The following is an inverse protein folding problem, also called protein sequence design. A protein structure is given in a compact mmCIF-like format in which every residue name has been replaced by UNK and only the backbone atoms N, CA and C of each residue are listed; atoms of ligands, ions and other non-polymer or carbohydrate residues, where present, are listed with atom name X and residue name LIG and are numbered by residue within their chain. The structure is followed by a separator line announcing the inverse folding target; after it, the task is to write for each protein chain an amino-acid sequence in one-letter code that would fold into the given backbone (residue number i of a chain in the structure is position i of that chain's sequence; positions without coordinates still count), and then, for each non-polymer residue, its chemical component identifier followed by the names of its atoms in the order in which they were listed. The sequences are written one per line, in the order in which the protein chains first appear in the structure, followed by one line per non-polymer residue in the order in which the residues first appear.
data_IF_545428421641
#
_entry.id   IF_545428421641
#
_cell.length_a   1.000
_cell.length_b   1.000
_cell.length_c   1.000
_cell.angle_alpha   90.00
_cell.angle_beta   90.00
_cell.angle_gamma   90.00
#
_symmetry.space_group_name_H-M   'P 1'
#
loop_
_entity.id
_entity.type
_entity.pdbx_description
1 polymer ?
#
# COMPACT_ATOMS: atom_id res chain seq x y z
N UNK A 1 6.68 -13.15 7.94
CA UNK A 1 6.35 -14.90 7.87
C UNK A 1 7.57 -15.42 6.52
N UNK A 2 7.90 -16.24 6.94
CA UNK A 2 9.03 -16.71 6.41
C UNK A 2 8.78 -16.61 4.65
N UNK A 3 8.15 -17.08 4.41
CA UNK A 3 7.49 -17.54 2.85
C UNK A 3 7.51 -15.96 1.97
N UNK A 4 6.88 -14.81 2.75
CA UNK A 4 6.30 -13.86 2.24
C UNK A 4 7.90 -12.86 2.60
N UNK A 5 8.12 -13.07 3.42
CA UNK A 5 9.41 -12.13 3.65
C UNK A 5 10.46 -12.89 2.43
N UNK A 6 10.62 -13.58 2.01
CA UNK A 6 11.53 -14.19 1.10
C UNK A 6 10.76 -13.90 -0.43
N UNK A 7 9.42 -13.96 -0.46
CA UNK A 7 8.80 -13.53 -1.94
C UNK A 7 8.96 -11.76 -1.79
N UNK A 8 8.62 -10.98 -0.96
CA UNK A 8 9.02 -10.19 -1.03
C UNK A 8 10.10 -9.32 -1.53
N UNK A 9 11.41 -9.91 -0.97
CA UNK A 9 12.71 -9.54 -1.15
C UNK A 9 13.14 -10.23 -2.79
N UNK A 10 13.06 -11.91 -2.95
CA UNK A 10 13.04 -11.70 -4.62
C UNK A 10 12.06 -11.17 -5.47
N UNK A 11 10.99 -10.40 -4.99
CA UNK A 11 10.05 -9.83 -6.29
C UNK A 11 10.68 -8.22 -5.98
N UNK A 12 11.36 -7.69 -5.00
CA UNK A 12 12.01 -6.47 -5.05
C UNK A 12 12.99 -6.38 -5.82
N UNK A 13 13.80 -7.68 -5.85
CA UNK A 13 15.09 -7.97 -6.64
C UNK A 13 15.04 -7.77 -8.19
N UNK A 14 13.75 -8.46 -8.31
CA UNK A 14 13.38 -8.41 -9.73
C UNK A 14 12.97 -7.14 -10.21
N UNK A 15 12.64 -6.29 -9.65
CA UNK A 15 12.41 -5.23 -9.98
C UNK A 15 13.11 -4.14 -10.05
N UNK A 16 14.11 -4.13 -9.06
CA UNK A 16 15.42 -3.36 -8.85
C UNK A 16 15.26 -2.34 -7.75
N UNK A 17 14.46 -2.81 -6.77
CA UNK A 17 14.37 -1.67 -5.43
C UNK A 17 14.78 -2.30 -4.01
N UNK A 18 15.22 -1.50 -3.24
CA UNK A 18 15.39 -2.18 -1.89
C UNK A 18 14.65 -2.93 -1.23
N UNK A 19 14.75 -4.09 -1.10
CA UNK A 19 13.66 -4.94 -0.21
C UNK A 19 12.75 -4.26 1.31
N UNK A 20 14.02 -3.46 1.93
CA UNK A 20 14.08 -2.92 2.78
C UNK A 20 13.02 -1.79 2.96
N UNK A 21 12.58 -1.24 1.75
CA UNK A 21 11.97 0.01 0.82
C UNK A 21 9.98 -0.82 1.40
N UNK A 22 10.15 -1.74 1.14
CA UNK A 22 8.35 -2.24 0.97
C UNK A 22 7.96 -2.30 2.95
N UNK A 23 7.00 -1.30 2.82
CA UNK A 23 6.08 -1.55 3.63
C UNK A 23 5.24 -2.65 4.14
N UNK A 24 5.53 -3.83 4.07
CA UNK A 24 5.08 -5.08 3.78
C UNK A 24 3.75 -4.90 5.19
N UNK A 25 3.52 -4.67 6.48
CA UNK A 25 2.73 -4.21 7.27
C UNK A 25 2.00 -3.70 7.13
N UNK A 26 2.12 -2.22 6.04
CA UNK A 26 1.25 -1.10 6.18
C UNK A 26 0.22 -1.17 4.89
N UNK A 27 1.40 -1.98 3.54
CA UNK A 27 0.16 -3.03 2.53
C UNK A 27 -0.86 -3.77 2.97
N UNK A 28 -0.60 -4.58 3.93
CA UNK A 28 -1.19 -5.69 4.44
C UNK A 28 -2.67 -5.52 5.51
N UNK A 29 -2.20 -4.12 6.11
CA UNK A 29 -2.94 -3.68 7.03
C UNK A 29 -4.45 -2.95 6.10
N UNK A 30 -3.71 -1.92 5.56
CA UNK A 30 -4.67 -1.56 4.04
C UNK A 30 -5.47 -2.16 3.21
N UNK A 31 -5.10 -3.67 2.91
CA UNK A 31 -5.53 -4.61 2.04
C UNK A 31 -6.66 -5.45 3.06
N UNK A 32 -6.06 -5.74 4.44
CA UNK A 32 -7.09 -5.75 5.40
C UNK A 32 -8.32 -4.92 5.78
N UNK A 33 -8.28 -3.88 6.28
CA UNK A 33 -9.11 -3.13 6.45
C UNK A 33 -10.35 -2.61 5.09
N UNK A 34 -10.15 -2.72 4.03
CA UNK A 34 -10.09 -2.67 2.14
C UNK A 34 -11.62 -4.17 2.48
N UNK A 35 -10.56 -5.20 2.68
CA UNK A 35 -11.21 -6.48 2.25
C UNK A 35 -12.34 -6.60 3.66
N UNK A 36 -12.34 -6.13 4.79
CA UNK A 36 -13.22 -6.38 5.74
C UNK A 36 -14.30 -4.96 5.70
N UNK A 37 -14.23 -4.15 5.34
CA UNK A 37 -15.18 -3.27 5.62
C UNK A 37 -15.48 -2.64 4.43
N UNK A 38 -15.24 -3.34 2.87
CA UNK A 38 -15.90 -2.84 2.00
C UNK A 38 -16.11 -4.14 1.57
N UNK A 39 -15.34 -5.29 0.42
CA UNK A 39 -15.67 -6.36 -0.14
C UNK A 39 -14.12 -6.71 -0.28
N UNK A 40 -14.28 -8.31 -0.41
CA UNK A 40 -13.12 -9.12 -0.43
C UNK A 40 -12.32 -8.23 -1.59
N UNK A 41 -12.53 -8.17 -2.85
CA UNK A 41 -12.26 -7.73 -4.40
C UNK A 41 -11.79 -6.12 -4.34
N UNK A 42 -11.79 -5.42 -2.72
CA UNK A 42 -11.59 -4.41 -2.39
C UNK A 42 -9.74 -3.76 -1.89
N UNK A 43 -9.39 -5.08 -1.58
CA UNK A 43 -8.02 -4.99 -0.91
C UNK A 43 -6.76 -4.89 -2.18
N UNK A 44 -6.71 -5.57 -3.01
CA UNK A 44 -5.94 -5.49 -4.47
C UNK A 44 -6.24 -4.19 -4.93
N UNK A 45 -7.50 -3.78 -4.92
CA UNK A 45 -8.01 -2.54 -5.69
C UNK A 45 -7.21 -1.12 -4.91
N UNK A 46 -7.46 -1.33 -3.57
CA UNK A 46 -7.19 -0.02 -3.02
C UNK A 46 -5.80 -0.02 -2.56
N UNK A 47 -5.18 -1.01 -2.23
CA UNK A 47 -3.45 -1.06 -2.30
C UNK A 47 -3.10 -0.70 -3.66
N UNK A 48 -2.92 -1.21 -4.68
CA UNK A 48 -2.84 -0.61 -6.45
C UNK A 48 -3.13 0.59 -6.35
N UNK A 49 -4.01 1.63 -5.90
CA UNK A 49 -4.64 2.62 -5.76
C UNK A 49 -3.10 3.37 -4.83
N UNK A 50 -3.18 2.71 -3.89
CA UNK A 50 -2.38 3.64 -2.74
C UNK A 50 -0.84 3.76 -3.43
N UNK A 51 -0.24 3.12 -4.31
CA UNK A 51 1.01 2.77 -4.71
C UNK A 51 0.88 3.71 -6.08
N UNK A 52 -0.11 3.78 -6.68
CA UNK A 52 0.34 4.60 -8.19
C UNK A 52 -0.28 6.32 -7.36
N UNK A 53 -0.78 6.80 -6.21
CA UNK A 53 -0.61 8.20 -5.41
C UNK A 53 0.59 8.30 -5.17
N UNK A 54 0.84 7.54 -4.91
CA UNK A 54 2.65 7.61 -3.92
C UNK A 54 3.37 7.52 -4.93
N UNK A 55 3.00 7.10 -6.58
CA UNK A 55 4.21 7.15 -7.48
C UNK A 55 4.04 8.29 -8.27
N UNK A 56 2.64 9.00 -7.94
CA UNK A 56 2.74 10.17 -8.84
C UNK A 56 2.84 11.30 -7.99
N UNK A 57 2.71 11.12 -6.66
CA UNK A 57 3.49 12.17 -5.16
C UNK A 57 5.26 12.39 -6.16
N UNK A 58 5.88 11.23 -5.78
CA UNK A 58 7.12 10.79 -6.23
C UNK A 58 7.72 11.53 -7.11
N UNK A 59 6.46 11.30 -8.26
CA UNK A 59 7.39 12.04 -10.38
C UNK A 59 7.08 13.88 -10.46
N UNK A 60 5.67 14.16 -9.30
CA UNK A 60 5.48 15.37 -9.25
C UNK A 60 7.04 15.91 -8.84
N UNK A 61 7.90 15.38 -7.79
CA UNK A 61 8.74 16.29 -7.06
C UNK A 61 8.46 17.13 -5.65
N UNK A 62 7.07 17.28 -5.36
CA UNK A 62 6.32 18.42 -4.35
C UNK A 62 7.02 17.90 -3.06
N UNK A 63 8.00 18.96 -2.07
CA UNK A 63 8.46 18.52 -1.05
C UNK A 63 7.23 18.74 0.08
N UNK A 64 5.95 18.78 0.41
CA UNK A 64 4.98 18.83 0.65
C UNK A 64 3.79 17.51 0.14
N UNK A 65 4.30 16.69 -0.80
CA UNK A 65 4.42 15.58 -1.07
C UNK A 65 3.41 14.53 0.16
N UNK A 66 2.41 14.01 -0.24
CA UNK A 66 2.15 12.85 1.20
C UNK A 66 3.01 11.65 1.07
N UNK A 67 3.34 11.23 2.27
CA UNK A 67 4.41 10.42 2.86
C UNK A 67 3.29 8.95 2.47
N UNK A 68 4.17 7.91 2.68
CA UNK A 68 3.23 6.63 2.80
C UNK A 68 2.62 6.00 3.58
N UNK A 69 2.94 6.37 4.68
CA UNK A 69 1.93 6.70 5.87
C UNK A 69 0.65 7.72 5.54
N UNK A 70 0.38 8.89 5.16
CA UNK A 70 -0.52 9.51 5.09
C UNK A 70 -0.94 8.70 4.26
N UNK A 71 -0.70 8.42 3.04
CA UNK A 71 -1.53 7.99 2.02
C UNK A 71 -2.59 6.54 2.75
N UNK A 72 -1.78 5.69 3.08
CA UNK A 72 -2.17 4.37 3.87
C UNK A 72 -2.91 4.74 5.03
N UNK A 73 -2.76 5.46 6.11
CA UNK A 73 -4.09 5.64 7.09
C UNK A 73 -5.08 6.42 6.23
N UNK A 74 -4.96 7.82 5.07
CA UNK A 74 -6.29 8.23 4.60
C UNK A 74 -6.73 7.16 3.73
N UNK A 75 -6.58 6.42 3.40
CA UNK A 75 -6.88 4.98 2.37
C UNK A 75 -7.80 4.40 3.39
N UNK A 76 -6.88 3.61 4.47
CA UNK A 76 -7.50 3.21 5.44
C UNK A 76 -8.54 3.51 6.43
N UNK A 77 -8.30 4.70 6.49
CA UNK A 77 -9.74 5.55 7.19
C UNK A 77 -11.19 5.14 6.55
N UNK A 78 -10.45 5.86 5.43
CA UNK A 78 -11.87 5.63 4.19
C UNK A 78 -12.28 4.55 3.98
N UNK A 79 -11.67 3.34 4.19
CA UNK A 79 -11.82 2.15 4.09
C UNK A 79 -13.41 1.91 5.36
N UNK A 80 -12.53 2.08 6.01
CA UNK A 80 -13.28 1.64 7.75
C UNK A 80 -14.28 2.73 7.88
N UNK A 81 -14.55 3.39 7.48
CA UNK A 81 -15.53 4.81 7.48
C UNK A 81 -16.63 4.44 5.90
N UNK A 82 -16.46 2.72 4.96
CA UNK A 82 -17.04 3.39 4.26
C UNK A 82 -18.82 2.94 4.59
N UNK A 83 -19.72 3.46 3.43
CA UNK A 83 -21.11 2.52 3.51
C UNK A 83 -21.70 3.30 2.29
N UNK A 84 -22.56 2.25 1.87
CA UNK A 84 -22.68 2.10 0.40
C UNK A 84 -23.08 3.02 -0.01
#
# INVERSE_FOLDING_TARGET
MKELDDWVRALASEVGIDPESVDVDGVLDLAGDAAHNVVRPAAPVTTFVAGYVLGLAAADGDPDAPTSDDVLERMGAFARAWTP
#
